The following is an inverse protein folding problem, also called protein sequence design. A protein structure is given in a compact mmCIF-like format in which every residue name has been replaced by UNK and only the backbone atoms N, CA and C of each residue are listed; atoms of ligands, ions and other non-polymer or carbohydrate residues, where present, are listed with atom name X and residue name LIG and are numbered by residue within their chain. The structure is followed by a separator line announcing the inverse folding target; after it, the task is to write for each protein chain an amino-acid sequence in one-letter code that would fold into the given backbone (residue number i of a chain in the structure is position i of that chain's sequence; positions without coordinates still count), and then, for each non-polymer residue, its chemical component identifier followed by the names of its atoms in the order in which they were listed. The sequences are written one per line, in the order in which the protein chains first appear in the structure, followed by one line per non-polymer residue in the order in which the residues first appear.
data_IF_140185833446
#
_entry.id   IF_140185833446
#
_cell.length_a   1.000
_cell.length_b   1.000
_cell.length_c   1.000
_cell.angle_alpha   90.00
_cell.angle_beta   90.00
_cell.angle_gamma   90.00
#
_symmetry.space_group_name_H-M   'P 1'
#
loop_
_entity.id
_entity.type
_entity.pdbx_description
1 polymer ?
#
# COMPACT_ATOMS: atom_id res chain seq x y z
N UNK A 1 -0.87 -8.38 17.12
CA UNK A 1 0.37 -7.81 18.54
C UNK A 1 0.83 -9.14 18.92
N UNK A 2 0.52 -10.58 18.57
CA UNK A 2 1.44 -11.35 19.92
C UNK A 2 2.85 -11.57 19.30
N UNK A 3 3.09 -11.32 17.94
CA UNK A 3 4.55 -11.80 17.50
C UNK A 3 5.50 -10.39 17.88
N UNK A 4 4.80 -9.37 18.31
CA UNK A 4 5.80 -7.70 19.01
C UNK A 4 6.33 -8.24 20.50
N UNK A 5 5.20 -8.77 21.00
CA UNK A 5 5.74 -9.15 22.25
C UNK A 5 6.49 -9.95 22.50
N UNK A 6 6.50 -10.96 21.40
CA UNK A 6 7.74 -12.08 21.19
C UNK A 6 8.83 -11.43 21.14
N UNK A 7 8.98 -10.79 20.49
CA UNK A 7 10.37 -10.38 19.91
C UNK A 7 10.96 -9.19 20.89
N UNK A 8 10.27 -8.64 21.83
CA UNK A 8 10.73 -7.48 22.60
C UNK A 8 11.05 -8.55 24.11
N UNK A 9 10.52 -9.40 24.21
CA UNK A 9 10.88 -10.28 24.95
C UNK A 9 12.17 -11.13 24.94
N UNK A 10 12.85 -11.19 23.52
CA UNK A 10 13.49 -11.94 22.81
C UNK A 10 14.90 -11.21 23.12
N UNK A 11 14.36 -9.33 22.40
CA UNK A 11 15.19 -8.68 22.90
C UNK A 11 15.74 -7.83 24.73
N UNK A 12 14.93 -8.39 25.23
CA UNK A 12 14.47 -8.61 27.10
C UNK A 12 15.53 -9.33 27.28
N UNK A 13 16.10 -10.88 26.74
CA UNK A 13 16.92 -11.74 27.05
C UNK A 13 18.29 -11.30 26.41
N UNK A 14 18.18 -10.94 25.47
CA UNK A 14 19.67 -10.56 24.66
C UNK A 14 20.23 -9.53 25.73
N UNK A 15 19.55 -8.46 26.10
CA UNK A 15 20.03 -7.46 26.68
C UNK A 15 20.93 -6.66 26.39
N UNK A 16 21.43 -5.60 26.82
CA UNK A 16 22.65 -4.32 26.72
C UNK A 16 22.29 -3.96 25.79
N UNK A 17 23.09 -3.41 24.45
CA UNK A 17 23.56 -2.36 23.11
C UNK A 17 22.21 -3.26 22.10
N UNK A 18 22.94 -4.58 22.20
CA UNK A 18 22.67 -5.01 20.90
C UNK A 18 20.69 -5.53 21.38
N UNK A 19 20.32 -5.39 22.74
CA UNK A 19 18.67 -5.67 23.06
C UNK A 19 18.06 -4.27 22.81
N UNK A 20 19.00 -3.29 23.14
CA UNK A 20 17.99 -1.84 22.68
C UNK A 20 18.09 -1.48 21.53
N UNK A 21 18.98 -1.85 20.83
CA UNK A 21 18.76 -1.55 19.09
C UNK A 21 17.13 -2.52 18.68
N UNK A 22 17.30 -3.66 19.23
CA UNK A 22 16.19 -4.53 18.49
C UNK A 22 14.53 -3.64 19.20
N UNK A 23 15.06 -2.98 20.43
CA UNK A 23 13.64 -2.45 20.65
C UNK A 23 13.73 -1.21 19.86
N UNK A 24 14.43 -0.19 19.69
CA UNK A 24 14.33 0.65 18.85
C UNK A 24 13.77 0.43 17.21
N UNK A 25 14.37 -0.53 16.77
CA UNK A 25 13.88 -1.32 15.39
C UNK A 25 12.27 -1.50 15.85
N UNK A 26 11.76 -2.16 16.41
CA UNK A 26 10.37 -3.00 16.56
C UNK A 26 9.29 -1.38 16.92
N UNK A 27 10.08 -0.29 17.73
CA UNK A 27 9.37 0.82 17.79
C UNK A 27 9.03 1.47 16.52
N UNK A 28 10.52 2.09 15.47
CA UNK A 28 10.24 2.24 14.24
C UNK A 28 9.35 1.66 13.02
N UNK A 29 9.29 0.13 13.12
CA UNK A 29 8.16 -0.52 12.59
C UNK A 29 7.07 -0.42 13.24
N UNK A 30 6.54 -0.39 14.56
CA UNK A 30 5.22 0.17 14.48
C UNK A 30 5.09 1.43 14.21
N UNK A 31 5.55 2.26 14.48
CA UNK A 31 5.53 3.51 14.33
C UNK A 31 4.94 3.63 12.34
N UNK A 32 6.00 2.95 11.80
CA UNK A 32 5.36 2.66 10.30
C UNK A 32 3.74 2.15 10.02
N UNK A 33 3.90 1.23 11.00
CA UNK A 33 2.29 0.49 10.62
C UNK A 33 1.15 1.55 11.14
N UNK A 34 1.43 2.23 11.86
CA UNK A 34 0.48 3.45 12.36
C UNK A 34 1.00 4.64 11.35
N UNK A 35 1.42 4.52 10.79
CA UNK A 35 1.94 5.51 9.67
C UNK A 35 1.40 5.50 8.00
N UNK A 36 1.30 4.27 7.88
CA UNK A 36 1.64 3.64 6.59
C UNK A 36 -0.14 3.40 5.53
N UNK A 37 -0.44 4.05 4.48
CA UNK A 37 -0.88 4.05 3.54
C UNK A 37 -0.63 2.57 3.05
N UNK A 38 -1.88 1.25 3.03
CA UNK A 38 -1.29 0.50 2.90
C UNK A 38 -1.62 -0.06 1.69
N UNK A 39 0.12 -0.63 1.22
CA UNK A 39 0.76 -1.04 -0.19
C UNK A 39 -1.11 -2.04 -0.89
N UNK A 40 -1.31 -1.66 -2.14
CA UNK A 40 -1.80 -2.94 -2.48
C UNK A 40 -1.00 -3.16 -3.53
N UNK A 41 -1.57 -4.74 -4.07
CA UNK A 41 -1.15 -5.46 -5.49
C UNK A 41 -2.00 -5.25 -6.30
N UNK A 42 -2.11 -5.67 -7.31
CA UNK A 42 -2.97 -5.57 -8.48
C UNK A 42 -4.53 -6.37 -8.75
N UNK A 43 -4.34 -7.27 -7.34
CA UNK A 43 -5.41 -8.12 -7.43
C UNK A 43 -6.29 -6.92 -6.26
N UNK A 44 -5.88 -6.72 -4.96
CA UNK A 44 -5.92 -6.46 -4.14
C UNK A 44 -6.98 -4.78 -4.96
N UNK A 45 -6.46 -3.86 -5.70
CA UNK A 45 -7.09 -3.09 -6.59
C UNK A 45 -7.89 -3.34 -7.71
N UNK A 46 -7.71 -4.42 -7.81
CA UNK A 46 -8.96 -4.86 -9.19
C UNK A 46 -9.83 -5.30 -7.90
N UNK A 47 -10.19 -5.96 -7.08
CA UNK A 47 -11.14 -6.08 -6.18
C UNK A 47 -12.10 -4.74 -5.81
N UNK A 48 -11.20 -3.11 -5.19
CA UNK A 48 -11.35 -2.65 -4.78
C UNK A 48 -12.26 -1.50 -5.74
N UNK A 49 -11.98 -1.93 -7.24
CA UNK A 49 -12.48 -0.64 -8.15
C UNK A 49 -13.22 -2.04 -8.67
N UNK A 50 -14.12 -3.20 -8.11
CA UNK A 50 -15.34 -3.93 -8.89
C UNK A 50 -14.84 -4.53 -10.27
N UNK A 51 -13.43 -4.89 -10.07
CA UNK A 51 -13.40 -5.63 -11.85
C UNK A 51 -12.57 -7.15 -11.60
N UNK A 52 -12.42 -7.36 -12.46
CA UNK A 52 -11.62 -8.86 -12.51
C UNK A 52 -10.00 -9.17 -12.60
N UNK A 53 -8.89 -9.45 -11.94
CA UNK A 53 -7.71 -9.00 -11.96
C UNK A 53 -7.56 -9.04 -12.87
N UNK A 54 -7.68 -10.04 -14.16
CA UNK A 54 -6.63 -10.04 -15.22
C UNK A 54 -7.06 -9.15 -16.00
N UNK A 55 -8.34 -7.99 -15.95
CA UNK A 55 -8.52 -6.84 -16.60
C UNK A 55 -7.80 -5.61 -16.09
N UNK A 56 -7.00 -5.91 -14.89
CA UNK A 56 -5.97 -4.80 -14.86
C UNK A 56 -4.88 -4.14 -15.56
N UNK A 57 -4.39 -4.99 -16.32
CA UNK A 57 -3.62 -4.20 -17.58
C UNK A 57 -4.23 -3.50 -18.45
N UNK A 58 -5.79 -3.76 -18.82
CA UNK A 58 -6.63 -2.57 -19.68
C UNK A 58 -6.56 -1.73 -18.51
N UNK A 59 -7.62 -1.85 -17.34
CA UNK A 59 -7.80 -0.53 -16.80
C UNK A 59 -6.96 0.32 -16.45
N UNK A 60 -5.37 -0.18 -16.43
CA UNK A 60 -4.25 1.05 -16.17
C UNK A 60 -4.19 1.58 -17.59
N UNK A 61 -4.60 1.44 -18.57
CA UNK A 61 -4.18 2.13 -20.01
C UNK A 61 -5.53 3.40 -19.76
N UNK A 62 -6.59 2.84 -19.09
CA UNK A 62 -7.19 4.16 -19.29
C UNK A 62 -7.35 5.45 -18.94
N UNK A 63 -8.22 6.67 -18.83
CA UNK A 63 -7.77 7.52 -18.92
C UNK A 63 -7.69 7.75 -17.32
N UNK A 64 -6.98 8.93 -16.55
CA UNK A 64 -7.12 9.11 -15.20
C UNK A 64 -6.71 7.47 -14.21
N UNK A 65 -6.91 7.02 -14.80
CA UNK A 65 -6.56 5.68 -13.96
C UNK A 65 -5.06 5.83 -13.47
N UNK A 66 -4.71 6.19 -11.79
CA UNK A 66 -3.66 6.44 -11.22
C UNK A 66 -2.16 5.09 -12.03
N UNK A 67 -1.15 5.68 -11.90
CA UNK A 67 -0.07 5.04 -11.95
C UNK A 67 0.38 4.13 -10.62
N UNK A 68 1.03 2.99 -11.12
CA UNK A 68 1.67 2.37 -9.62
C UNK A 68 2.51 3.24 -8.84
N UNK A 69 3.28 3.05 -7.44
CA UNK A 69 4.23 3.69 -6.84
C UNK A 69 5.24 3.16 -7.20
N UNK A 70 4.85 1.70 -6.87
CA UNK A 70 6.09 0.95 -7.00
C UNK A 70 5.96 -0.01 -8.05
N UNK A 71 6.96 -1.00 -8.00
CA UNK A 71 6.90 -2.20 -8.45
C UNK A 71 7.98 -3.44 -7.47
N UNK A 72 7.24 -4.04 -7.00
CA UNK A 72 7.66 -5.33 -6.24
C UNK A 72 7.82 -6.52 -6.65
N UNK A 73 8.79 -7.47 -6.20
CA UNK A 73 8.96 -8.73 -6.74
C UNK A 73 10.08 -8.88 -8.14
N UNK A 74 10.30 -10.34 -7.72
CA UNK A 74 11.11 -10.55 -8.98
C UNK A 74 10.48 -9.97 -10.66
N UNK A 75 9.49 -10.57 -10.47
CA UNK A 75 8.83 -10.10 -11.93
C UNK A 75 7.86 -8.58 -11.95
N UNK A 76 8.80 -7.95 -10.78
CA UNK A 76 8.01 -5.75 -10.80
C UNK A 76 6.90 -6.26 -10.95
N UNK A 77 5.82 -6.55 -10.06
CA UNK A 77 4.55 -6.35 -10.29
C UNK A 77 3.77 -5.25 -9.25
N UNK A 78 3.57 -4.40 -9.99
CA UNK A 78 2.91 -2.78 -9.50
C UNK A 78 2.36 -2.98 -8.19
N UNK A 79 2.37 -2.18 -7.93
CA UNK A 79 1.98 -1.65 -6.27
C UNK A 79 1.52 -0.10 -5.99
N UNK A 80 0.27 0.01 -5.72
CA UNK A 80 -0.31 0.95 -5.10
C UNK A 80 -0.68 1.04 -3.80
N UNK A 81 -0.53 2.69 -3.19
CA UNK A 81 -1.10 3.10 -1.85
C UNK A 81 -2.60 3.02 -2.23
N UNK A 82 -3.05 2.61 -0.77
CA UNK A 82 -4.53 2.01 -0.79
C UNK A 82 -5.56 3.83 -0.68
N UNK A 83 -4.62 4.84 -0.16
CA UNK A 83 -5.43 6.13 -0.33
C UNK A 83 -5.32 6.88 -1.68
N UNK A 84 -4.50 6.72 -2.53
CA UNK A 84 -4.42 6.87 -3.75
C UNK A 84 -5.59 6.22 -4.62
N UNK A 85 -6.06 5.33 -4.29
CA UNK A 85 -6.70 4.46 -5.26
C UNK A 85 -7.98 4.96 -4.56
N UNK A 86 -8.52 4.89 -2.99
CA UNK A 86 -9.88 5.49 -2.62
C UNK A 86 -9.59 6.32 -3.02
N UNK A 87 -8.62 7.61 -3.11
CA UNK A 87 -9.26 9.31 -4.29
C UNK A 87 -9.61 9.29 -5.36
N UNK A 88 -8.67 7.94 -5.98
CA UNK A 88 -9.06 7.77 -7.76
C UNK A 88 -11.38 7.66 -7.59
N UNK A 89 -11.30 6.71 -6.30
CA UNK A 89 -12.67 6.23 -6.65
C UNK A 89 -13.72 7.21 -6.37
N UNK A 90 -12.80 8.47 -5.32
CA UNK A 90 -13.83 9.53 -5.05
C UNK A 90 -14.17 10.58 -5.89
N UNK A 91 -12.93 10.97 -6.61
CA UNK A 91 -12.95 11.57 -8.25
C UNK A 91 -13.08 11.52 -9.22
N UNK A 92 -13.20 10.24 -9.69
CA UNK A 92 -13.40 9.44 -11.19
C UNK A 92 -14.46 9.99 -11.76
N UNK A 93 -15.85 10.13 -11.22
CA UNK A 93 -16.82 10.56 -11.72
C UNK A 93 -16.79 12.28 -11.93
N UNK A 94 -16.43 13.12 -11.12
CA UNK A 94 -16.15 14.16 -11.18
C UNK A 94 -15.31 14.74 -12.46
N UNK A 95 -14.13 13.77 -12.75
CA UNK A 95 -13.20 13.76 -13.84
C UNK A 95 -14.02 13.81 -15.44
N UNK A 96 -14.62 12.91 -14.90
CA UNK A 96 -15.21 12.06 -16.47
C UNK A 96 -16.03 13.12 -16.72
N UNK A 97 -17.08 13.97 -16.08
CA UNK A 97 -17.54 15.10 -16.33
C UNK A 97 -17.09 16.03 -16.50
N UNK A 98 -16.06 16.41 -16.23
CA UNK A 98 -15.37 17.65 -16.12
C UNK A 98 -14.31 17.20 -18.18
N UNK A 99 -14.11 15.96 -18.20
CA UNK A 99 -13.50 15.80 -19.46
C UNK A 99 -14.54 16.11 -20.41
N UNK A 100 -15.91 15.53 -19.98
CA UNK A 100 -17.00 15.86 -21.12
C UNK A 100 -17.19 17.61 -22.08
N UNK A 101 -17.11 18.48 -20.79
CA UNK A 101 -17.25 19.66 -20.91
C UNK A 101 -16.51 20.22 -21.61
N UNK A 102 -15.10 19.64 -21.42
CA UNK A 102 -13.93 20.40 -22.10
C UNK A 102 -13.91 19.76 -23.84
N UNK A 103 -14.81 19.47 -24.37
CA UNK A 103 -14.74 19.02 -25.68
C UNK A 103 -15.96 20.16 -26.13
#
# INVERSE_FOLDING_TARGET
MQRIKTYRDVANRIGGTDGKLIHELIDAYIDLLETEDEFLNSAQVADMIGIHPNNMQHKRKTKFFPEPDDHVGKRKSPVWRKSRIEYYLKHIDEWRIQDKNNI
#
